data_IF_436087439150
#
_entry.id   IF_436087439150
#
_cell.length_a   1.000
_cell.length_b   1.000
_cell.length_c   1.000
_cell.angle_alpha   90.00
_cell.angle_beta   90.00
_cell.angle_gamma   90.00
#
_symmetry.space_group_name_H-M   'P 1'
#
loop_
_entity.id
_entity.type
_entity.pdbx_description
1 polymer ?
#
# COMPACT_ATOMS: atom_id res chain seq x y z
N UNK A 1 -9.05 4.81 -1.91
CA UNK A 1 -8.94 3.36 -2.40
C UNK A 1 -8.03 2.73 -3.54
N UNK A 2 -7.58 3.62 -4.74
CA UNK A 2 -6.21 3.02 -5.43
C UNK A 2 -4.86 2.79 -4.57
N UNK A 3 -4.73 3.87 -3.59
CA UNK A 3 -3.55 3.64 -2.82
C UNK A 3 -3.64 2.14 -1.60
N UNK A 4 -4.58 2.11 -1.17
CA UNK A 4 -5.27 0.98 -0.21
C UNK A 4 -4.86 -0.40 -1.58
N UNK A 5 -5.29 -0.42 -2.31
CA UNK A 5 -5.28 -1.84 -3.03
C UNK A 5 -3.92 -1.95 -3.55
N UNK A 6 -3.19 -1.13 -4.07
CA UNK A 6 -1.56 -0.98 -4.52
C UNK A 6 -0.90 -1.38 -3.32
N UNK A 7 -0.94 -1.03 -2.06
CA UNK A 7 -0.66 -1.28 -0.81
C UNK A 7 -0.71 -2.68 -0.81
N UNK A 8 -2.44 -3.06 -0.34
CA UNK A 8 -2.33 -4.80 0.18
C UNK A 8 -1.68 -5.40 -1.30
N UNK A 9 -2.22 -4.92 -2.70
CA UNK A 9 -1.55 -5.95 -3.34
C UNK A 9 0.27 -6.32 -3.61
N UNK A 10 1.01 -5.37 -2.82
CA UNK A 10 2.30 -5.63 -2.72
C UNK A 10 3.08 -6.36 -1.36
N UNK A 11 1.59 -6.14 -0.23
CA UNK A 11 1.91 -7.20 1.15
C UNK A 11 1.60 -8.71 0.44
N UNK A 12 0.50 -8.97 -0.76
CA UNK A 12 0.17 -10.07 -0.94
C UNK A 12 1.38 -10.93 -1.85
N UNK A 13 2.11 -9.87 -2.15
CA UNK A 13 3.38 -10.28 -3.56
C UNK A 13 4.47 -10.80 -2.22
N UNK A 14 4.40 -10.59 -1.15
CA UNK A 14 5.14 -10.52 -0.22
C UNK A 14 6.20 -9.90 0.50
N UNK A 15 5.88 -8.34 0.66
CA UNK A 15 6.40 -7.10 0.66
C UNK A 15 5.92 -6.53 1.82
N UNK A 16 6.03 -7.30 2.72
CA UNK A 16 4.98 -6.79 3.94
C UNK A 16 5.30 -5.72 4.38
N UNK A 17 5.71 -5.04 4.00
CA UNK A 17 5.76 -3.08 5.01
C UNK A 17 6.17 -2.43 3.59
N UNK A 18 5.07 -2.10 2.45
CA UNK A 18 5.05 -1.88 1.13
C UNK A 18 5.32 -0.04 1.45
N UNK A 19 6.39 0.32 0.94
CA UNK A 19 6.85 1.73 1.45
C UNK A 19 6.17 2.90 0.13
N UNK A 20 5.80 4.07 0.15
CA UNK A 20 5.30 4.82 -0.76
C UNK A 20 5.40 5.03 -1.98
N UNK A 21 6.89 4.65 -1.77
CA UNK A 21 7.30 4.47 -3.49
C UNK A 21 6.86 3.29 -4.01
N UNK A 22 7.26 2.00 -3.44
CA UNK A 22 6.54 0.65 -4.06
C UNK A 22 4.99 1.02 -4.86
N UNK A 23 4.42 1.77 -3.73
CA UNK A 23 3.11 1.49 -4.19
C UNK A 23 2.85 3.14 -4.74
N UNK A 24 4.07 4.21 -5.60
CA UNK A 24 3.37 4.91 -6.61
C UNK A 24 4.36 4.30 -7.76
N UNK A 25 5.54 2.74 -7.54
CA UNK A 25 5.40 1.96 -8.98
C UNK A 25 4.59 1.47 -9.62
N UNK A 26 3.65 0.35 -8.50
CA UNK A 26 2.52 -0.05 -8.96
C UNK A 26 1.61 0.54 -9.26
N UNK A 27 1.15 2.38 -8.70
CA UNK A 27 0.36 2.72 -9.73
C UNK A 27 0.75 3.52 -11.04
N UNK A 28 1.47 3.38 -11.05
CA UNK A 28 2.55 4.16 -12.31
C UNK A 28 2.40 3.10 -13.39
N UNK A 29 2.80 1.77 -13.03
CA UNK A 29 2.54 1.14 -14.08
C UNK A 29 1.12 0.57 -14.57
N UNK A 30 0.53 0.89 -13.96
CA UNK A 30 -1.08 0.83 -14.31
C UNK A 30 -1.79 2.36 -15.09
N UNK A 31 -0.76 3.45 -14.83
CA UNK A 31 -0.96 4.52 -15.34
C UNK A 31 -1.82 5.35 -14.82
N UNK A 32 -1.50 5.10 -13.36
CA UNK A 32 -2.09 6.04 -12.10
C UNK A 32 -1.68 6.95 -11.19
N UNK A 33 -2.03 7.71 -11.48
CA UNK A 33 -0.97 9.02 -10.41
C UNK A 33 -1.36 8.76 -9.31
N UNK A 34 -0.37 8.58 -8.23
CA UNK A 34 -0.13 8.67 -7.07
C UNK A 34 -0.07 10.22 -6.32
N UNK A 35 -1.42 9.97 -5.53
CA UNK A 35 -1.60 11.65 -4.12
C UNK A 35 -0.71 11.20 -3.58
N UNK A 36 0.20 12.25 -3.22
CA UNK A 36 1.21 12.15 -2.28
C UNK A 36 0.89 12.24 -0.76
N UNK A 37 -0.09 13.47 -0.22
CA UNK A 37 -0.71 13.70 0.38
C UNK A 37 -1.56 12.35 1.20
N UNK A 38 -2.72 11.77 0.29
CA UNK A 38 -3.31 10.31 0.42
C UNK A 38 -2.25 9.38 0.62
N UNK A 39 -1.63 9.12 0.21
CA UNK A 39 -0.44 7.85 0.56
C UNK A 39 0.46 8.05 1.83
N UNK A 40 0.90 9.32 2.20
CA UNK A 40 1.52 9.92 3.25
C UNK A 40 0.30 9.37 4.45
N UNK A 41 -0.99 9.79 4.24
CA UNK A 41 -2.00 9.66 4.83
C UNK A 41 -2.32 7.89 5.29
N UNK A 42 -2.36 7.55 4.26
CA UNK A 42 -2.38 6.12 4.30
C UNK A 42 -1.12 5.06 4.55
N UNK A 43 -0.41 5.57 5.04
CA UNK A 43 0.81 4.51 5.26
C UNK A 43 0.75 4.90 6.50
N UNK A 44 1.05 6.65 7.18
CA UNK A 44 1.21 6.44 8.60
C UNK A 44 -0.40 5.84 9.29
N UNK A 45 -1.71 6.28 8.70
CA UNK A 45 -2.76 4.93 9.20
C UNK A 45 -2.61 3.62 8.85
N UNK A 46 -1.65 2.92 8.50
CA UNK A 46 -0.94 1.94 8.33
C UNK A 46 -0.01 1.16 9.21
N UNK A 47 0.84 2.01 9.62
CA UNK A 47 2.52 1.93 10.21
C UNK A 47 1.82 1.81 11.35
N UNK A 48 2.12 0.89 12.13
CA UNK A 48 1.21 -0.02 13.48
C UNK A 48 0.40 -0.71 13.47
N UNK A 49 -0.45 -0.51 12.20
CA UNK A 49 -1.73 -1.74 12.24
C UNK A 49 -0.89 -2.78 11.42
N UNK A 50 -0.72 -4.08 12.21
CA UNK A 50 -0.93 -5.44 11.48
C UNK A 50 -2.03 -5.43 10.93
N UNK A 51 -1.80 -5.29 9.38
CA UNK A 51 -2.61 -5.75 8.50
C UNK A 51 -2.62 -7.81 8.24
N UNK A 52 -1.51 -8.18 8.91
CA UNK A 52 -1.42 -10.06 8.65
C UNK A 52 -2.00 -10.32 9.72
N UNK A 53 -3.02 -9.85 10.37
CA UNK A 53 -3.86 -10.24 11.41
C UNK A 53 -5.09 -10.84 10.37
N UNK A 54 -5.21 -10.48 9.12
CA UNK A 54 -6.29 -10.96 8.28
C UNK A 54 -6.25 -12.20 7.66
N UNK A 55 -5.15 -12.48 7.20
CA UNK A 55 -5.11 -13.90 6.72
C UNK A 55 -4.26 -14.99 7.12
N UNK A 56 -4.77 -15.28 8.56
CA UNK A 56 -4.54 -15.54 9.77
C UNK A 56 -5.57 -16.99 10.17
N UNK A 57 -6.76 -17.13 9.51
CA UNK A 57 -7.29 -18.26 9.73
C UNK A 57 -7.94 -19.51 8.39
#
# INVERSE_FOLDING_TARGET
MKHLAAYLLLQLGGNSSPSSSDIKEVLSSVGIEADGERLDKLVSELEGKNIQDVSGR
#
